data_IF_372328578411
#
_entry.id   IF_372328578411
#
_cell.length_a   1.000
_cell.length_b   1.000
_cell.length_c   1.000
_cell.angle_alpha   90.00
_cell.angle_beta   90.00
_cell.angle_gamma   90.00
#
_symmetry.space_group_name_H-M   'P 1'
#
loop_
_entity.id
_entity.type
_entity.pdbx_description
1 polymer ?
#
# COMPACT_ATOMS: atom_id res chain seq x y z
N UNK A 1 24.77 0.12 -1.98
CA UNK A 1 23.34 0.45 -0.73
C UNK A 1 22.21 -0.26 -0.59
N UNK A 2 21.57 -1.22 -0.07
CA UNK A 2 20.50 -1.91 0.36
C UNK A 2 19.40 -1.42 0.13
N UNK A 3 18.58 -1.41 -0.67
CA UNK A 3 17.21 -1.11 -0.76
C UNK A 3 16.39 -1.97 -0.87
N UNK A 4 15.88 -2.67 0.40
CA UNK A 4 14.81 -3.78 0.91
C UNK A 4 13.76 -3.41 0.56
N UNK A 5 13.49 -2.39 0.07
CA UNK A 5 11.65 -2.10 -0.22
C UNK A 5 11.64 -2.78 -1.83
N UNK A 6 10.78 -3.99 -1.59
CA UNK A 6 10.45 -4.84 -3.11
C UNK A 6 11.48 -5.16 -4.55
N UNK A 7 12.67 -5.55 -4.41
CA UNK A 7 12.75 -5.35 -5.94
C UNK A 7 11.71 -5.86 -7.09
N UNK A 8 10.89 -6.51 -6.87
CA UNK A 8 10.10 -6.99 -7.41
C UNK A 8 8.32 -6.81 -7.01
N UNK A 9 7.53 -6.47 -7.00
CA UNK A 9 5.92 -6.57 -6.85
C UNK A 9 5.32 -7.78 -6.61
N UNK A 10 5.98 -8.85 -6.92
CA UNK A 10 5.33 -10.19 -6.82
C UNK A 10 5.72 -10.39 -4.87
N UNK A 11 7.08 -9.80 -4.43
CA UNK A 11 6.86 -10.12 -3.09
C UNK A 11 5.54 -9.40 -2.31
N UNK A 12 4.99 -8.32 -2.84
CA UNK A 12 3.67 -8.33 -1.97
C UNK A 12 2.91 -9.13 -2.49
N UNK A 13 2.64 -10.28 -3.03
CA UNK A 13 1.36 -11.62 -3.05
C UNK A 13 0.69 -11.06 -4.01
N UNK A 14 0.62 -9.59 -4.78
CA UNK A 14 -0.43 -9.55 -5.68
C UNK A 14 -0.42 -10.45 -6.88
N UNK A 15 -1.26 -10.28 -7.88
CA UNK A 15 -1.49 -11.08 -9.48
C UNK A 15 -2.21 -10.23 -10.45
N UNK A 16 -1.79 -10.54 -11.38
CA UNK A 16 -2.09 -10.10 -13.07
C UNK A 16 -4.02 -10.11 -12.66
N UNK A 17 -4.47 -8.88 -12.72
CA UNK A 17 -5.92 -8.32 -12.65
C UNK A 17 -6.52 -8.07 -11.12
N UNK A 18 -5.35 -8.11 -10.61
CA UNK A 18 -5.97 -7.61 -9.17
C UNK A 18 -6.13 -6.26 -8.79
N UNK A 19 -7.37 -5.70 -8.12
CA UNK A 19 -7.53 -4.26 -7.74
C UNK A 19 -6.66 -3.99 -6.28
N UNK A 20 -5.86 -3.19 -6.82
CA UNK A 20 -5.13 -2.94 -5.39
C UNK A 20 -5.60 -1.63 -5.30
N UNK A 21 -5.45 -1.60 -4.06
CA UNK A 21 -6.23 -0.03 -3.39
C UNK A 21 -5.04 0.80 -2.57
N UNK A 22 -5.06 1.73 -2.87
CA UNK A 22 -3.83 2.45 -1.65
C UNK A 22 -4.70 3.54 -0.88
N UNK A 23 -3.93 4.01 0.16
CA UNK A 23 -4.50 4.77 1.50
C UNK A 23 -3.40 5.41 1.75
N UNK A 24 -3.84 6.48 2.68
CA UNK A 24 -2.63 7.56 2.89
C UNK A 24 -1.57 7.99 1.77
N UNK A 25 -1.97 7.93 0.61
CA UNK A 25 -1.23 8.32 -0.40
C UNK A 25 -0.71 10.01 -0.38
N UNK A 26 0.29 10.54 -0.56
CA UNK A 26 1.02 11.86 -0.27
C UNK A 26 2.17 11.74 -1.69
N UNK A 27 2.74 12.60 -2.02
CA UNK A 27 3.90 13.31 -2.42
C UNK A 27 5.25 12.79 -2.34
N UNK A 28 5.29 11.86 -0.99
CA UNK A 28 6.60 11.41 -0.48
C UNK A 28 6.85 9.63 -0.69
N UNK A 29 5.45 9.54 -1.05
CA UNK A 29 5.49 7.79 -1.28
C UNK A 29 6.94 7.87 -2.34
N UNK A 30 6.93 5.96 -2.34
CA UNK A 30 8.14 5.43 -3.37
C UNK A 30 6.82 5.19 -5.16
N UNK A 31 7.08 6.10 -6.08
CA UNK A 31 6.04 5.47 -7.42
C UNK A 31 6.45 4.84 -8.00
N UNK A 32 7.91 4.19 -7.90
CA UNK A 32 8.71 2.89 -8.19
C UNK A 32 8.10 1.46 -7.78
N UNK A 33 7.29 1.69 -6.38
CA UNK A 33 6.73 0.54 -5.70
C UNK A 33 5.51 0.69 -6.44
N UNK A 34 4.77 1.97 -6.39
CA UNK A 34 3.25 1.79 -7.70
C UNK A 34 3.59 1.32 -8.88
N UNK A 35 4.66 2.11 -9.88
CA UNK A 35 4.49 1.77 -11.05
C UNK A 35 4.57 0.46 -10.93
N UNK A 36 5.74 -0.73 -10.59
CA UNK A 36 5.60 -2.10 -10.79
C UNK A 36 4.58 -2.91 -10.08
N UNK A 37 3.84 -2.67 -9.21
CA UNK A 37 2.08 -3.08 -8.87
C UNK A 37 1.83 -2.99 -9.94
N UNK A 38 1.48 -1.55 -10.72
CA UNK A 38 0.72 -1.34 -11.56
C UNK A 38 0.73 -2.35 -13.01
N UNK A 39 2.22 -2.25 -13.32
CA UNK A 39 2.89 -3.51 -14.27
C UNK A 39 2.38 -4.91 -13.80
N UNK A 40 2.92 -5.28 -12.50
CA UNK A 40 2.34 -6.53 -12.06
C UNK A 40 0.58 -7.14 -12.63
N UNK A 41 0.05 -6.22 -12.26
CA UNK A 41 -1.18 -6.52 -12.26
C UNK A 41 -1.90 -6.25 -13.60
N UNK A 42 -1.37 -5.35 -14.17
CA UNK A 42 -2.37 -4.33 -15.46
C UNK A 42 -3.23 -3.74 -15.21
N UNK A 43 -3.53 -3.19 -13.76
CA UNK A 43 -3.88 -1.96 -13.22
C UNK A 43 -3.96 -1.02 -12.62
N UNK A 44 -4.36 0.34 -12.98
CA UNK A 44 -3.99 1.29 -11.93
C UNK A 44 -4.04 1.41 -10.52
N UNK A 45 -3.53 2.22 -9.34
CA UNK A 45 -3.66 1.30 -8.32
C UNK A 45 -4.70 2.59 -8.01
N UNK A 46 -5.91 2.53 -7.24
CA UNK A 46 -7.48 2.89 -7.24
C UNK A 46 -7.24 3.58 -5.59
N UNK A 47 -7.76 5.02 -5.31
CA UNK A 47 -8.00 5.39 -4.36
C UNK A 47 -8.56 4.82 -2.97
N UNK A 48 -8.64 5.44 -2.12
CA UNK A 48 -9.79 5.50 -0.50
C UNK A 48 -11.19 5.41 -0.91
N UNK A 49 -11.86 6.35 -2.01
CA UNK A 49 -12.86 6.63 -2.05
C UNK A 49 -13.46 5.62 -3.37
N UNK A 50 -12.65 4.54 -3.68
CA UNK A 50 -13.06 3.64 -4.58
C UNK A 50 -14.11 3.00 -3.84
N UNK A 51 -15.26 2.24 -4.38
CA UNK A 51 -16.56 2.02 -3.45
C UNK A 51 -16.90 0.54 -4.17
N UNK A 52 -15.67 -0.17 -4.29
CA UNK A 52 -16.13 -1.65 -4.57
C UNK A 52 -14.73 -2.15 -4.06
N UNK A 53 -14.95 -3.87 -3.98
CA UNK A 53 -14.43 -4.72 -3.25
C UNK A 53 -13.03 -4.57 -4.16
N UNK A 54 -11.88 -4.71 -3.30
CA UNK A 54 -10.89 -4.78 -3.84
C UNK A 54 -9.83 -6.23 -3.54
N UNK A 55 -8.85 -6.71 -4.29
CA UNK A 55 -8.07 -7.92 -4.87
C UNK A 55 -6.93 -7.60 -3.28
N UNK A 56 -6.31 -6.21 -2.79
CA UNK A 56 -5.41 -6.02 -1.91
C UNK A 56 -5.23 -4.50 -2.05
N UNK A 57 -4.66 -4.03 -0.38
CA UNK A 57 -4.66 -3.08 -0.50
C UNK A 57 -2.68 -2.59 0.02
N UNK A 58 -2.48 -1.56 -0.52
CA UNK A 58 -1.12 -0.57 0.07
C UNK A 58 -1.80 0.32 0.89
N UNK A 59 -0.79 0.41 2.54
CA UNK A 59 -1.03 1.93 3.28
C UNK A 59 0.12 2.02 3.25
N UNK A 60 -0.03 3.52 3.09
CA UNK A 60 1.68 4.93 3.12
C UNK A 60 1.39 5.55 4.47
N UNK A 61 2.55 4.34 5.69
CA UNK A 61 1.86 5.15 6.63
C UNK A 61 3.35 5.98 7.51
N UNK A 62 3.38 7.09 7.93
CA UNK A 62 4.64 8.25 8.28
C UNK A 62 4.21 8.02 10.00
N UNK A 63 5.22 7.83 10.83
CA UNK A 63 5.47 8.57 11.79
C UNK A 63 4.57 10.42 11.82
N UNK A 64 3.49 10.01 12.54
CA UNK A 64 2.92 11.51 12.95
C UNK A 64 1.93 11.04 11.94
N UNK A 65 0.89 10.59 11.21
CA UNK A 65 -0.09 10.10 11.11
C UNK A 65 -0.72 9.62 11.95
N UNK A 66 -2.02 9.81 12.93
CA UNK A 66 -2.24 9.37 14.26
C UNK A 66 -2.09 8.10 14.56
N UNK A 67 -1.04 8.06 15.75
CA UNK A 67 -0.44 7.01 15.71
C UNK A 67 -1.18 5.69 16.65
N UNK A 68 -2.36 6.15 17.13
CA UNK A 68 -3.30 5.54 18.45
C UNK A 68 -4.72 5.49 16.96
N UNK A 69 -4.17 5.62 15.63
CA UNK A 69 -5.16 5.40 14.70
C UNK A 69 -4.63 4.23 13.68
N UNK A 70 -3.28 3.98 13.91
CA UNK A 70 -3.07 2.85 12.70
C UNK A 70 -3.69 1.52 13.09
N UNK A 71 -4.39 1.20 13.99
CA UNK A 71 -5.14 0.31 13.92
C UNK A 71 -6.34 -0.02 13.28
N UNK A 72 -7.33 1.48 13.47
CA UNK A 72 -8.16 1.97 13.08
C UNK A 72 -8.42 1.85 11.38
N UNK A 73 -7.22 2.67 10.89
CA UNK A 73 -6.88 2.31 9.47
C UNK A 73 -6.64 1.32 8.75
N UNK A 74 -5.98 0.10 9.31
CA UNK A 74 -5.96 -1.42 9.20
C UNK A 74 -6.88 -1.96 9.20
N UNK A 75 -7.88 -1.60 10.30
CA UNK A 75 -8.96 -2.22 9.62
C UNK A 75 -10.35 -1.70 8.66
N UNK A 76 -10.19 -0.62 8.60
CA UNK A 76 -10.94 0.48 8.25
C UNK A 76 -10.47 -0.54 6.20
N UNK A 77 -9.50 -0.18 6.18
CA UNK A 77 -8.56 -0.54 5.06
C UNK A 77 -8.54 -2.33 4.73
N UNK A 78 -8.98 -3.04 5.82
CA UNK A 78 -9.29 -4.76 6.03
C UNK A 78 -11.24 -4.69 5.44
N UNK A 79 -11.72 -3.79 5.59
CA UNK A 79 -13.30 -4.09 5.47
C UNK A 79 -13.43 -4.10 3.99
N UNK A 80 -12.52 -3.28 2.89
CA UNK A 80 -12.85 -3.35 1.92
C UNK A 80 -12.45 -4.83 0.92
N UNK A 81 -11.40 -5.11 1.79
CA UNK A 81 -10.71 -6.26 0.93
C UNK A 81 -11.71 -7.36 0.64
N UNK A 82 -11.84 -8.17 -0.40
CA UNK A 82 -13.13 -9.04 -0.55
C UNK A 82 -12.62 -10.06 -0.79
N UNK A 83 -11.42 -10.81 0.07
CA UNK A 83 -10.86 -11.79 -0.45
C UNK A 83 -9.92 -12.84 0.57
N UNK A 84 -9.60 -11.83 1.62
CA UNK A 84 -8.33 -12.65 2.73
C UNK A 84 -7.05 -11.97 1.76
N UNK A 85 -7.14 -10.82 0.93
CA UNK A 85 -5.94 -10.50 -0.25
C UNK A 85 -4.66 -10.17 0.61
N UNK A 86 -3.53 -9.68 -0.04
CA UNK A 86 -2.36 -9.49 0.46
C UNK A 86 -3.04 -7.98 1.00
N UNK A 87 -2.43 -7.07 2.30
CA UNK A 87 -2.60 -6.43 2.84
C UNK A 87 -0.99 -5.29 3.51
N UNK A 88 -0.29 -4.81 2.87
CA UNK A 88 1.03 -3.65 3.45
C UNK A 88 0.59 -2.55 3.96
N UNK A 89 1.48 -2.65 5.05
CA UNK A 89 1.74 -1.18 5.53
C UNK A 89 3.49 -0.93 5.09
N UNK A 90 3.56 0.12 4.21
CA UNK A 90 4.71 0.55 4.18
C UNK A 90 5.29 2.04 4.64
N UNK A 91 6.66 1.66 5.37
CA UNK A 91 6.63 3.18 6.29
C UNK A 91 7.94 3.55 5.41
N UNK A 92 8.42 5.38 5.56
CA UNK A 92 9.55 6.11 5.23
C UNK A 92 10.35 4.62 5.65
N UNK A 93 11.57 4.97 4.95
CA UNK A 93 12.85 3.97 5.49
C UNK A 93 13.73 4.66 6.74
N UNK A 94 14.00 4.16 7.43
CA UNK A 94 14.61 4.50 8.61
C UNK A 94 15.78 5.38 8.52
N UNK A 95 15.45 6.90 9.06
CA UNK A 95 16.41 8.34 8.90
C UNK A 95 15.87 8.84 7.75
N UNK A 96 14.61 8.69 7.26
CA UNK A 96 13.86 10.02 6.41
C UNK A 96 12.87 10.38 7.00
N UNK A 97 12.24 12.01 7.10
CA UNK A 97 10.97 12.15 7.29
C UNK A 97 9.93 11.31 7.57
N UNK A 98 9.08 11.09 8.75
CA UNK A 98 7.83 10.44 8.89
C UNK A 98 8.18 8.77 8.74
N UNK A 99 9.81 8.29 8.76
CA UNK A 99 9.70 7.50 9.02
C UNK A 99 9.68 6.54 11.22
N UNK A 100 8.69 5.49 11.13
CA UNK A 100 8.32 5.21 12.60
C UNK A 100 9.38 4.05 13.05
#
# INVERSE_FOLDING_TARGET
MNQTASQNAEEFGFKPGDIVQEWLWDDDVDDSVRAKIEELTGEELVDEDYDSAVDGVILWWRDGDDEDELSDTIVDAYAVLGNDGPLWVLTPKPGRPGAA
#
